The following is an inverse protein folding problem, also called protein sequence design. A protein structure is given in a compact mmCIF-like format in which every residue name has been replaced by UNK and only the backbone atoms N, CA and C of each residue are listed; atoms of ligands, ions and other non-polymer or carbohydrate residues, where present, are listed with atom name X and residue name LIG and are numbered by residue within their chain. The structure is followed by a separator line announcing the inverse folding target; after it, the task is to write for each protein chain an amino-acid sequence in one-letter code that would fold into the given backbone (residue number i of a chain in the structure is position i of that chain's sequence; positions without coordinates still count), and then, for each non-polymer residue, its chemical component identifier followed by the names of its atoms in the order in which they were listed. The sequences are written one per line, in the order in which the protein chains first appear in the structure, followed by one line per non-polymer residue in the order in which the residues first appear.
data_IF_284636476267
#
_entry.id   IF_284636476267
#
_cell.length_a   1.000
_cell.length_b   1.000
_cell.length_c   1.000
_cell.angle_alpha   90.00
_cell.angle_beta   90.00
_cell.angle_gamma   90.00
#
_symmetry.space_group_name_H-M   'P 1'
#
loop_
_entity.id
_entity.type
_entity.pdbx_description
1 polymer ?
2 non-polymer ?
3 non-polymer ?
4 non-polymer ?
5 non-polymer ?
6 water ?
#
# COMPACT_ATOMS: atom_id res chain seq x y z
N UNK A 4 -6.92 19.88 -10.86
CA UNK A 4 -8.19 19.22 -10.41
C UNK A 4 -8.00 18.57 -9.03
N UNK A 5 -6.96 17.75 -8.90
CA UNK A 5 -6.71 16.93 -7.68
C UNK A 5 -5.79 17.63 -6.66
N UNK A 6 -6.27 18.79 -6.20
CA UNK A 6 -5.49 19.73 -5.40
C UNK A 6 -5.02 19.24 -4.02
N UNK A 7 -5.53 18.11 -3.57
CA UNK A 7 -5.16 17.51 -2.25
C UNK A 7 -3.95 16.59 -2.27
N UNK A 8 -3.61 16.10 -3.46
CA UNK A 8 -2.45 15.22 -3.69
C UNK A 8 -1.10 15.85 -3.29
N UNK A 9 -0.97 17.17 -3.49
CA UNK A 9 0.32 17.83 -3.38
C UNK A 9 0.97 17.67 -2.02
N UNK A 10 0.22 17.91 -0.95
CA UNK A 10 0.81 17.78 0.37
C UNK A 10 1.30 16.35 0.66
N UNK A 11 0.49 15.35 0.27
CA UNK A 11 0.97 13.97 0.45
C UNK A 11 2.25 13.65 -0.35
N UNK A 12 2.27 14.02 -1.64
CA UNK A 12 3.46 13.82 -2.46
C UNK A 12 4.68 14.55 -1.88
N UNK A 13 4.46 15.72 -1.28
CA UNK A 13 5.54 16.46 -0.66
C UNK A 13 6.08 15.72 0.56
N UNK A 14 5.22 15.08 1.34
CA UNK A 14 5.71 14.35 2.52
C UNK A 14 6.56 13.15 2.07
N UNK A 15 6.18 12.47 0.97
CA UNK A 15 6.99 11.38 0.41
C UNK A 15 8.32 11.83 -0.15
N UNK A 16 8.29 12.96 -0.86
CA UNK A 16 9.49 13.51 -1.48
C UNK A 16 10.58 13.81 -0.45
N UNK A 17 10.18 14.19 0.76
CA UNK A 17 11.16 14.45 1.83
C UNK A 17 11.97 13.19 2.16
N UNK A 18 11.32 12.02 2.18
CA UNK A 18 12.06 10.78 2.45
C UNK A 18 12.89 10.38 1.19
N UNK A 19 12.27 10.48 0.02
CA UNK A 19 12.96 10.25 -1.26
C UNK A 19 14.24 11.08 -1.42
N UNK A 20 14.25 12.32 -0.92
CA UNK A 20 15.44 13.17 -1.08
C UNK A 20 16.52 12.83 -0.04
N UNK A 21 16.18 12.01 0.95
CA UNK A 21 17.11 11.75 2.08
C UNK A 21 18.05 10.56 1.81
N UNK A 22 19.34 10.79 2.01
CA UNK A 22 20.34 9.71 1.93
C UNK A 22 21.28 9.72 3.15
N UNK A 23 20.75 9.41 4.34
CA UNK A 23 21.52 9.66 5.58
C UNK A 23 22.71 8.73 5.74
N UNK A 24 22.69 7.58 5.10
CA UNK A 24 23.84 6.66 5.13
C UNK A 24 24.77 6.83 3.92
N UNK A 25 24.53 7.88 3.12
CA UNK A 25 25.33 8.15 1.92
C UNK A 25 25.50 6.87 1.09
N UNK A 26 24.38 6.23 0.81
CA UNK A 26 24.35 4.90 0.20
C UNK A 26 23.95 4.88 -1.26
N UNK A 27 23.59 6.03 -1.82
CA UNK A 27 23.11 6.09 -3.22
C UNK A 27 23.94 5.27 -4.21
N UNK A 28 25.23 5.59 -4.31
CA UNK A 28 26.10 4.91 -5.28
C UNK A 28 26.33 3.45 -4.95
N UNK A 29 26.15 3.10 -3.68
CA UNK A 29 26.32 1.72 -3.26
C UNK A 29 25.12 0.86 -3.65
N UNK A 30 23.91 1.37 -3.42
CA UNK A 30 22.72 0.57 -3.66
C UNK A 30 22.50 0.33 -5.17
N UNK A 31 22.93 1.29 -6.00
CA UNK A 31 22.93 1.07 -7.45
C UNK A 31 23.72 -0.18 -7.89
N UNK A 32 24.68 -0.63 -7.09
CA UNK A 32 25.50 -1.79 -7.43
C UNK A 32 24.77 -3.12 -7.15
N UNK A 33 23.66 -3.05 -6.41
CA UNK A 33 22.94 -4.25 -5.95
C UNK A 33 22.30 -5.12 -7.07
N UNK A 34 21.59 -4.53 -8.07
CA UNK A 34 21.10 -5.34 -9.19
C UNK A 34 22.13 -6.26 -9.89
N UNK A 35 23.34 -5.78 -10.14
CA UNK A 35 24.40 -6.60 -10.75
C UNK A 35 24.75 -7.80 -9.86
N UNK A 36 24.86 -7.56 -8.56
CA UNK A 36 25.14 -8.65 -7.63
C UNK A 36 23.99 -9.67 -7.57
N UNK A 37 22.76 -9.19 -7.65
CA UNK A 37 21.62 -10.11 -7.68
C UNK A 37 21.62 -10.98 -8.92
N UNK A 38 21.91 -10.35 -10.07
CA UNK A 38 21.99 -11.03 -11.35
C UNK A 38 23.07 -12.14 -11.28
N UNK A 39 24.13 -11.87 -10.54
CA UNK A 39 25.20 -12.84 -10.38
C UNK A 39 24.98 -13.80 -9.17
N UNK A 40 23.88 -13.62 -8.44
CA UNK A 40 23.61 -14.41 -7.20
C UNK A 40 24.82 -14.42 -6.27
N UNK A 41 25.48 -13.27 -6.14
CA UNK A 41 26.68 -13.15 -5.36
C UNK A 41 26.31 -12.80 -3.92
N UNK A 42 25.95 -13.81 -3.15
CA UNK A 42 25.45 -13.60 -1.79
C UNK A 42 26.52 -12.97 -0.89
N UNK A 43 27.77 -13.50 -0.88
CA UNK A 43 28.81 -12.81 -0.11
C UNK A 43 29.02 -11.34 -0.52
N UNK A 44 29.01 -11.06 -1.83
CA UNK A 44 29.17 -9.70 -2.31
C UNK A 44 28.02 -8.81 -1.88
N UNK A 45 26.81 -9.35 -1.84
CA UNK A 45 25.64 -8.60 -1.39
C UNK A 45 25.79 -8.20 0.08
N UNK A 46 26.23 -9.16 0.88
CA UNK A 46 26.52 -8.88 2.28
C UNK A 46 27.63 -7.83 2.45
N UNK A 47 28.74 -7.99 1.71
CA UNK A 47 29.85 -7.02 1.79
C UNK A 47 29.40 -5.60 1.39
N UNK A 48 28.60 -5.53 0.32
CA UNK A 48 28.06 -4.25 -0.09
C UNK A 48 27.24 -3.59 1.04
N UNK A 49 26.30 -4.32 1.62
CA UNK A 49 25.52 -3.81 2.75
C UNK A 49 26.42 -3.31 3.91
N UNK A 50 27.45 -4.06 4.24
CA UNK A 50 28.35 -3.69 5.33
C UNK A 50 29.17 -2.42 5.10
N UNK A 51 29.29 -2.01 3.84
CA UNK A 51 29.93 -0.74 3.52
C UNK A 51 29.13 0.45 4.09
N UNK A 52 27.84 0.31 4.34
CA UNK A 52 27.07 1.43 4.87
C UNK A 52 26.19 1.14 6.10
N UNK A 53 26.14 -0.12 6.50
CA UNK A 53 25.29 -0.48 7.60
C UNK A 53 25.88 0.16 8.89
N UNK A 54 25.08 0.90 9.65
CA UNK A 54 25.60 1.51 10.90
C UNK A 54 25.99 0.42 11.92
N UNK A 55 27.15 0.55 12.55
CA UNK A 55 27.58 -0.47 13.53
C UNK A 55 27.57 0.06 14.95
N UNK A 56 27.56 1.38 15.07
CA UNK A 56 27.68 2.05 16.36
C UNK A 56 26.32 2.59 16.81
N UNK A 57 25.23 2.08 16.25
CA UNK A 57 23.90 2.61 16.59
C UNK A 57 23.52 3.73 15.63
N UNK A 58 22.27 4.18 15.73
CA UNK A 58 21.77 5.25 14.89
C UNK A 58 22.28 6.61 15.36
N UNK A 59 22.67 7.49 14.41
CA UNK A 59 23.00 8.90 14.73
C UNK A 59 21.87 9.61 15.50
N UNK A 60 22.21 10.29 16.60
CA UNK A 60 21.19 10.80 17.53
C UNK A 60 20.32 11.96 17.02
N UNK A 61 20.73 12.61 15.93
CA UNK A 61 19.96 13.73 15.37
C UNK A 61 19.00 13.32 14.26
N UNK A 62 18.88 12.02 13.98
CA UNK A 62 17.93 11.52 13.00
C UNK A 62 16.49 11.72 13.43
N UNK A 63 15.62 12.01 12.49
CA UNK A 63 14.19 12.01 12.72
C UNK A 63 13.55 10.91 11.91
N UNK A 64 12.23 10.98 11.75
CA UNK A 64 11.50 9.99 11.00
C UNK A 64 12.05 9.86 9.57
N UNK A 65 12.40 10.99 8.97
CA UNK A 65 12.78 11.03 7.57
C UNK A 65 14.08 10.24 7.34
N UNK A 66 15.09 10.51 8.17
CA UNK A 66 16.40 9.83 8.08
C UNK A 66 16.28 8.31 8.41
N UNK A 67 15.51 7.97 9.44
CA UNK A 67 15.35 6.55 9.80
C UNK A 67 14.57 5.79 8.70
N UNK A 68 13.52 6.40 8.16
CA UNK A 68 12.78 5.78 7.06
C UNK A 68 13.66 5.55 5.82
N UNK A 69 14.48 6.55 5.51
CA UNK A 69 15.36 6.48 4.36
C UNK A 69 16.46 5.41 4.57
N UNK A 70 17.00 5.34 5.79
CA UNK A 70 17.96 4.29 6.11
C UNK A 70 17.30 2.89 5.95
N UNK A 71 16.06 2.74 6.42
CA UNK A 71 15.34 1.45 6.28
C UNK A 71 15.13 1.09 4.82
N UNK A 72 14.93 2.11 3.99
CA UNK A 72 14.75 1.89 2.58
C UNK A 72 16.04 1.27 1.99
N UNK A 73 17.17 1.91 2.27
CA UNK A 73 18.42 1.49 1.66
C UNK A 73 18.94 0.13 2.18
N UNK A 74 18.81 -0.11 3.48
CA UNK A 74 19.16 -1.43 4.03
C UNK A 74 18.11 -2.42 3.50
N UNK A 75 16.87 -1.98 3.46
CA UNK A 75 15.77 -2.84 3.01
C UNK A 75 15.93 -3.59 1.70
N UNK A 76 16.44 -2.93 0.65
CA UNK A 76 16.63 -3.68 -0.59
C UNK A 76 17.55 -4.90 -0.43
N UNK A 77 18.43 -4.88 0.58
CA UNK A 77 19.31 -5.99 0.81
C UNK A 77 18.62 -7.13 1.52
N UNK A 78 17.52 -6.81 2.22
CA UNK A 78 16.72 -7.80 2.95
C UNK A 78 15.96 -8.72 2.00
N UNK A 79 15.16 -8.13 1.12
CA UNK A 79 14.48 -8.91 0.08
C UNK A 79 15.45 -9.69 -0.80
N UNK A 80 16.57 -9.06 -1.14
CA UNK A 80 17.59 -9.70 -1.98
C UNK A 80 18.18 -10.94 -1.34
N UNK A 81 18.62 -10.81 -0.09
CA UNK A 81 19.23 -11.95 0.59
C UNK A 81 18.26 -13.10 0.69
N UNK A 82 17.02 -12.80 1.03
CA UNK A 82 16.00 -13.83 1.19
C UNK A 82 15.69 -14.48 -0.16
N UNK A 83 15.70 -13.67 -1.22
CA UNK A 83 15.56 -14.17 -2.60
C UNK A 83 16.60 -15.24 -2.93
N UNK A 84 17.81 -15.11 -2.41
CA UNK A 84 18.84 -16.19 -2.65
C UNK A 84 18.82 -17.33 -1.62
N UNK A 85 17.80 -17.32 -0.75
CA UNK A 85 17.53 -18.44 0.16
C UNK A 85 18.08 -18.23 1.56
N UNK A 86 18.34 -16.97 1.94
CA UNK A 86 19.00 -16.66 3.23
C UNK A 86 18.21 -15.67 4.09
N UNK A 87 18.02 -15.99 5.37
CA UNK A 87 17.51 -15.01 6.33
C UNK A 87 18.57 -13.91 6.55
N UNK A 88 18.28 -12.66 6.17
CA UNK A 88 19.27 -11.58 6.35
C UNK A 88 19.81 -11.46 7.80
N UNK A 89 18.95 -11.60 8.81
CA UNK A 89 19.39 -11.56 10.20
C UNK A 89 20.41 -12.66 10.57
N UNK A 90 20.35 -13.79 9.88
CA UNK A 90 21.24 -14.90 10.20
C UNK A 90 22.60 -14.77 9.56
N UNK A 91 22.67 -14.11 8.41
CA UNK A 91 23.95 -13.98 7.68
C UNK A 91 24.63 -12.62 7.82
N UNK A 92 23.94 -11.65 8.41
CA UNK A 92 24.57 -10.33 8.68
C UNK A 92 24.54 -10.06 10.20
N UNK A 93 25.67 -10.32 10.90
CA UNK A 93 25.67 -10.01 12.33
C UNK A 93 25.49 -8.51 12.60
N UNK A 94 24.78 -8.19 13.68
CA UNK A 94 24.58 -6.78 14.03
C UNK A 94 23.48 -6.16 13.19
N UNK A 95 22.88 -6.91 12.26
CA UNK A 95 21.83 -6.32 11.41
C UNK A 95 20.48 -6.18 12.14
N UNK A 96 20.05 -7.25 12.81
CA UNK A 96 18.76 -7.24 13.43
C UNK A 96 18.57 -6.10 14.47
N UNK A 97 19.59 -5.78 15.30
CA UNK A 97 19.41 -4.64 16.22
C UNK A 97 19.15 -3.30 15.54
N UNK A 98 19.89 -3.04 14.46
CA UNK A 98 19.67 -1.88 13.62
C UNK A 98 18.23 -1.86 13.04
N UNK A 99 17.77 -2.98 12.49
CA UNK A 99 16.38 -3.10 11.94
C UNK A 99 15.33 -2.78 13.02
N UNK A 100 15.53 -3.33 14.22
CA UNK A 100 14.62 -3.05 15.36
C UNK A 100 14.65 -1.59 15.85
N UNK A 101 15.83 -0.96 15.87
CA UNK A 101 15.97 0.48 16.16
C UNK A 101 15.29 1.37 15.11
N UNK A 102 15.37 0.98 13.84
CA UNK A 102 14.71 1.73 12.76
C UNK A 102 13.17 1.59 12.83
N UNK A 103 12.69 0.37 13.15
CA UNK A 103 11.26 0.14 13.42
C UNK A 103 10.75 1.08 14.53
N UNK A 104 11.54 1.17 15.60
CA UNK A 104 11.21 2.01 16.77
C UNK A 104 11.17 3.49 16.36
N UNK A 105 12.18 3.93 15.61
CA UNK A 105 12.27 5.32 15.11
C UNK A 105 11.14 5.71 14.14
N UNK A 106 10.61 4.75 13.39
CA UNK A 106 9.58 5.06 12.40
C UNK A 106 8.16 4.57 12.76
N UNK A 107 8.07 3.81 13.85
CA UNK A 107 6.81 3.17 14.24
C UNK A 107 6.20 2.35 13.09
N UNK A 108 7.08 1.62 12.40
CA UNK A 108 6.76 0.77 11.29
C UNK A 108 7.52 -0.58 11.50
N UNK A 109 7.25 -1.59 10.65
CA UNK A 109 7.92 -2.88 10.85
C UNK A 109 9.42 -2.79 10.66
N UNK A 110 10.17 -3.79 11.17
CA UNK A 110 11.64 -3.77 11.01
C UNK A 110 12.16 -4.36 9.68
N UNK A 111 11.53 -3.98 8.57
CA UNK A 111 12.04 -4.27 7.22
C UNK A 111 11.42 -3.27 6.26
N UNK A 112 11.72 -3.39 4.98
CA UNK A 112 11.19 -2.49 3.94
C UNK A 112 9.72 -2.81 3.66
N UNK A 113 8.95 -1.76 3.44
CA UNK A 113 7.57 -1.88 3.06
C UNK A 113 7.41 -1.26 1.69
N UNK A 114 6.20 -1.37 1.14
CA UNK A 114 5.82 -0.71 -0.08
C UNK A 114 6.21 0.77 -0.11
N UNK A 115 5.98 1.46 1.01
CA UNK A 115 6.28 2.89 1.06
C UNK A 115 7.76 3.13 0.76
N UNK A 116 8.63 2.40 1.45
CA UNK A 116 10.09 2.50 1.27
C UNK A 116 10.54 2.33 -0.20
N UNK A 117 9.96 1.36 -0.91
CA UNK A 117 10.47 0.99 -2.24
C UNK A 117 9.78 1.77 -3.39
N UNK A 118 8.71 2.51 -3.07
CA UNK A 118 8.03 3.28 -4.11
C UNK A 118 8.11 4.80 -3.84
N UNK A 119 7.15 5.36 -3.10
CA UNK A 119 7.09 6.82 -2.96
C UNK A 119 8.21 7.42 -2.10
N UNK A 120 8.87 6.63 -1.27
CA UNK A 120 10.03 7.10 -0.50
C UNK A 120 11.38 6.88 -1.21
N UNK A 121 11.31 6.40 -2.46
CA UNK A 121 12.46 5.94 -3.23
C UNK A 121 12.62 6.98 -4.34
N UNK A 122 13.79 7.65 -4.44
CA UNK A 122 13.94 8.66 -5.51
C UNK A 122 13.73 8.09 -6.91
N UNK A 123 13.29 8.94 -7.84
CA UNK A 123 12.90 8.49 -9.16
C UNK A 123 14.02 8.52 -10.21
N UNK A 124 15.07 9.32 -9.99
CA UNK A 124 16.11 9.46 -11.03
C UNK A 124 16.87 8.14 -11.29
N UNK A 125 17.23 7.92 -12.54
CA UNK A 125 18.06 6.76 -12.94
C UNK A 125 19.33 6.64 -12.12
N UNK A 126 19.94 7.77 -11.74
CA UNK A 126 21.18 7.64 -10.94
C UNK A 126 20.95 7.56 -9.43
N UNK A 127 19.70 7.40 -9.01
CA UNK A 127 19.37 7.36 -7.56
C UNK A 127 18.34 6.30 -7.18
N UNK A 128 17.43 5.96 -8.10
CA UNK A 128 16.38 5.01 -7.77
C UNK A 128 16.95 3.67 -7.31
N UNK A 129 16.55 3.23 -6.12
CA UNK A 129 16.89 1.88 -5.63
C UNK A 129 15.97 0.81 -6.24
N UNK A 130 16.50 -0.40 -6.40
CA UNK A 130 15.81 -1.47 -7.09
C UNK A 130 16.39 -2.84 -6.72
N UNK A 131 15.58 -3.90 -6.66
CA UNK A 131 16.15 -5.22 -6.44
C UNK A 131 16.88 -5.67 -7.69
N UNK A 132 16.23 -5.49 -8.84
CA UNK A 132 16.71 -6.13 -10.06
C UNK A 132 17.28 -5.16 -11.08
N UNK A 133 16.92 -3.88 -11.01
CA UNK A 133 17.28 -2.95 -12.09
C UNK A 133 16.51 -3.19 -13.41
N UNK A 134 15.54 -4.11 -13.38
CA UNK A 134 14.80 -4.43 -14.61
C UNK A 134 13.76 -3.35 -14.91
N UNK A 135 13.45 -3.15 -16.20
CA UNK A 135 12.44 -2.21 -16.64
C UNK A 135 11.11 -2.54 -16.02
N UNK A 136 10.73 -3.81 -16.01
CA UNK A 136 9.50 -4.23 -15.36
C UNK A 136 9.42 -3.84 -13.90
N UNK A 137 10.55 -3.85 -13.18
CA UNK A 137 10.46 -3.39 -11.78
C UNK A 137 10.25 -1.88 -11.73
N UNK A 138 10.89 -1.15 -12.65
CA UNK A 138 10.68 0.31 -12.69
C UNK A 138 9.19 0.65 -12.95
N UNK A 139 8.54 -0.05 -13.86
CA UNK A 139 7.12 0.20 -14.16
C UNK A 139 6.23 -0.20 -13.01
N UNK A 140 6.57 -1.32 -12.37
CA UNK A 140 5.87 -1.73 -11.15
C UNK A 140 5.90 -0.63 -10.07
N UNK A 141 7.06 -0.04 -9.83
CA UNK A 141 7.14 1.02 -8.84
C UNK A 141 6.32 2.22 -9.31
N UNK A 142 6.39 2.51 -10.60
CA UNK A 142 5.65 3.64 -11.14
C UNK A 142 4.14 3.44 -11.00
N UNK A 143 3.65 2.21 -11.18
CA UNK A 143 2.21 1.94 -11.06
C UNK A 143 1.68 2.33 -9.68
N UNK A 144 2.53 2.22 -8.65
CA UNK A 144 2.11 2.58 -7.30
C UNK A 144 2.25 4.08 -7.05
N UNK A 145 3.32 4.68 -7.58
CA UNK A 145 3.47 6.14 -7.54
C UNK A 145 2.30 6.89 -8.15
N UNK A 146 1.71 6.34 -9.21
CA UNK A 146 0.52 6.95 -9.83
C UNK A 146 -0.58 7.26 -8.79
N UNK A 147 -0.89 6.32 -7.89
CA UNK A 147 -2.10 6.41 -7.06
C UNK A 147 -1.94 6.62 -5.54
N UNK A 148 -0.74 6.38 -5.01
CA UNK A 148 -0.54 6.44 -3.55
C UNK A 148 -1.00 7.76 -2.94
N UNK A 149 -0.50 8.89 -3.42
CA UNK A 149 -0.80 10.18 -2.83
C UNK A 149 -2.29 10.46 -2.98
N UNK A 150 -2.84 10.08 -4.11
CA UNK A 150 -4.27 10.27 -4.37
C UNK A 150 -5.12 9.38 -3.47
N UNK A 151 -4.62 8.17 -3.16
CA UNK A 151 -5.34 7.26 -2.26
C UNK A 151 -5.38 7.84 -0.85
N UNK A 152 -4.26 8.45 -0.43
CA UNK A 152 -4.17 9.09 0.89
C UNK A 152 -5.14 10.27 1.01
N UNK A 153 -5.22 11.07 -0.06
CA UNK A 153 -6.24 12.13 -0.13
C UNK A 153 -7.64 11.54 -0.02
N UNK A 154 -7.86 10.42 -0.70
CA UNK A 154 -9.14 9.75 -0.69
C UNK A 154 -9.50 9.24 0.72
N UNK A 155 -8.51 8.80 1.51
CA UNK A 155 -8.80 8.37 2.89
C UNK A 155 -9.31 9.57 3.69
N UNK A 156 -8.63 10.70 3.56
CA UNK A 156 -9.02 11.92 4.23
C UNK A 156 -10.44 12.38 3.86
N UNK A 157 -10.75 12.44 2.55
CA UNK A 157 -12.13 12.69 2.06
C UNK A 157 -13.19 11.71 2.58
N UNK A 158 -12.85 10.43 2.71
CA UNK A 158 -13.79 9.43 3.23
C UNK A 158 -14.15 9.73 4.70
N UNK A 159 -13.12 9.99 5.51
CA UNK A 159 -13.28 10.43 6.89
C UNK A 159 -14.12 11.72 7.01
N UNK A 160 -13.84 12.68 6.14
CA UNK A 160 -14.61 13.92 6.11
C UNK A 160 -16.06 13.66 5.73
N UNK A 161 -16.27 12.80 4.73
CA UNK A 161 -17.60 12.50 4.22
C UNK A 161 -18.46 11.79 5.26
N UNK A 162 -17.83 11.00 6.13
CA UNK A 162 -18.47 10.26 7.22
C UNK A 162 -19.24 11.18 8.18
N UNK A 163 -18.73 12.40 8.38
CA UNK A 163 -19.46 13.38 9.20
C UNK A 163 -20.40 14.28 8.38
N UNK A 164 -20.61 14.02 7.08
CA UNK A 164 -21.53 14.85 6.30
C UNK A 164 -22.91 14.20 6.17
N UNK A 165 -23.97 14.98 6.42
CA UNK A 165 -25.35 14.50 6.33
C UNK A 165 -25.74 14.26 4.87
N UNK A 166 -26.42 13.14 4.62
CA UNK A 166 -26.92 12.81 3.29
C UNK A 166 -27.98 13.81 2.81
N UNK A 167 -28.58 14.52 3.77
CA UNK A 167 -29.55 15.60 3.48
C UNK A 167 -28.87 16.86 2.93
N UNK A 168 -27.55 16.98 3.11
CA UNK A 168 -26.83 18.15 2.63
C UNK A 168 -26.41 17.98 1.16
N UNK A 169 -26.41 19.08 0.38
CA UNK A 169 -25.80 19.06 -0.97
C UNK A 169 -24.30 18.76 -0.92
N UNK A 170 -23.68 18.97 0.24
CA UNK A 170 -22.26 18.64 0.42
C UNK A 170 -21.99 17.14 0.25
N UNK A 171 -22.98 16.31 0.55
CA UNK A 171 -22.76 14.88 0.47
C UNK A 171 -22.47 14.40 -0.95
N UNK A 172 -23.27 14.86 -1.92
CA UNK A 172 -23.06 14.53 -3.32
C UNK A 172 -21.73 15.09 -3.87
N UNK A 173 -21.41 16.33 -3.49
CA UNK A 173 -20.15 17.00 -3.90
C UNK A 173 -18.87 16.31 -3.38
N UNK A 174 -18.86 15.95 -2.10
CA UNK A 174 -17.73 15.24 -1.50
C UNK A 174 -17.55 13.85 -2.08
N UNK A 175 -18.65 13.18 -2.42
CA UNK A 175 -18.62 11.83 -3.00
C UNK A 175 -18.08 11.87 -4.42
N UNK A 176 -18.50 12.89 -5.17
CA UNK A 176 -17.97 13.14 -6.50
C UNK A 176 -16.47 13.38 -6.48
N UNK A 177 -16.01 14.19 -5.52
CA UNK A 177 -14.59 14.45 -5.31
C UNK A 177 -13.85 13.16 -4.93
N UNK A 178 -14.43 12.39 -4.02
CA UNK A 178 -13.83 11.11 -3.62
C UNK A 178 -13.63 10.21 -4.83
N UNK A 179 -14.65 10.18 -5.68
CA UNK A 179 -14.66 9.28 -6.85
C UNK A 179 -13.51 9.66 -7.78
N UNK A 180 -13.26 10.96 -7.89
CA UNK A 180 -12.21 11.50 -8.75
C UNK A 180 -10.81 11.11 -8.26
N UNK A 181 -10.59 11.08 -6.95
CA UNK A 181 -9.30 10.61 -6.42
C UNK A 181 -9.12 9.10 -6.59
N UNK A 182 -10.18 8.33 -6.34
CA UNK A 182 -10.14 6.88 -6.46
C UNK A 182 -9.88 6.37 -7.88
N UNK A 183 -10.19 7.22 -8.86
CA UNK A 183 -9.89 6.93 -10.28
C UNK A 183 -8.40 6.63 -10.52
N UNK A 184 -7.53 7.24 -9.71
CA UNK A 184 -6.10 6.93 -9.78
C UNK A 184 -5.75 5.43 -9.59
N UNK A 185 -6.48 4.73 -8.71
CA UNK A 185 -6.32 3.26 -8.60
C UNK A 185 -6.58 2.54 -9.92
N UNK A 186 -7.58 2.99 -10.66
CA UNK A 186 -7.88 2.42 -11.97
C UNK A 186 -6.71 2.70 -12.90
N UNK A 187 -6.24 3.93 -12.93
CA UNK A 187 -5.11 4.32 -13.78
C UNK A 187 -3.85 3.47 -13.48
N UNK A 188 -3.58 3.21 -12.21
CA UNK A 188 -2.50 2.29 -11.79
C UNK A 188 -2.60 0.90 -12.45
N UNK A 189 -3.79 0.31 -12.43
CA UNK A 189 -3.94 -1.04 -12.98
C UNK A 189 -3.84 -1.00 -14.50
N UNK A 190 -4.39 0.03 -15.13
CA UNK A 190 -4.26 0.18 -16.59
C UNK A 190 -2.74 0.24 -16.94
N UNK A 191 -1.99 1.06 -16.19
CA UNK A 191 -0.55 1.20 -16.40
C UNK A 191 0.15 -0.15 -16.24
N UNK A 192 -0.14 -0.83 -15.13
CA UNK A 192 0.45 -2.12 -14.86
C UNK A 192 0.11 -3.13 -15.96
N UNK A 193 -1.14 -3.14 -16.42
CA UNK A 193 -1.51 -4.06 -17.48
C UNK A 193 -0.74 -3.76 -18.79
N UNK A 194 -0.56 -2.47 -19.09
CA UNK A 194 0.12 -2.07 -20.31
C UNK A 194 1.64 -2.31 -20.29
N UNK A 195 2.28 -2.11 -19.14
CA UNK A 195 3.72 -1.98 -19.13
C UNK A 195 4.49 -3.13 -18.46
N UNK A 196 3.82 -3.92 -17.63
CA UNK A 196 4.52 -4.95 -16.87
C UNK A 196 4.24 -6.30 -17.50
N UNK A 197 5.30 -7.01 -17.87
CA UNK A 197 5.18 -8.39 -18.35
C UNK A 197 4.96 -9.34 -17.17
N UNK A 198 3.84 -10.08 -17.18
CA UNK A 198 3.44 -11.03 -16.11
C UNK A 198 4.47 -12.15 -15.88
N UNK A 199 5.08 -12.57 -16.98
CA UNK A 199 6.19 -13.49 -17.06
C UNK A 199 7.43 -12.99 -16.33
N UNK A 200 7.80 -11.74 -16.58
CA UNK A 200 8.99 -11.20 -15.96
C UNK A 200 8.69 -10.97 -14.48
N UNK A 201 7.46 -10.56 -14.17
CA UNK A 201 7.08 -10.31 -12.81
C UNK A 201 7.22 -11.59 -11.99
N UNK A 202 6.56 -12.65 -12.45
CA UNK A 202 6.51 -13.93 -11.72
C UNK A 202 7.87 -14.56 -11.60
N UNK A 203 8.66 -14.56 -12.68
CA UNK A 203 9.93 -15.27 -12.72
C UNK A 203 11.07 -14.47 -12.11
N UNK A 204 11.03 -13.15 -12.30
CA UNK A 204 12.17 -12.26 -11.95
C UNK A 204 11.92 -11.32 -10.79
N UNK A 205 10.66 -10.91 -10.58
CA UNK A 205 10.40 -9.91 -9.50
C UNK A 205 9.85 -10.54 -8.23
N UNK A 206 8.82 -11.37 -8.37
CA UNK A 206 8.12 -12.04 -7.26
C UNK A 206 9.08 -12.70 -6.22
N UNK A 207 10.17 -13.37 -6.69
CA UNK A 207 11.11 -14.02 -5.77
C UNK A 207 11.78 -13.08 -4.77
N UNK A 208 11.74 -11.76 -5.06
CA UNK A 208 12.31 -10.77 -4.15
C UNK A 208 11.41 -10.32 -3.01
N UNK A 209 10.15 -10.76 -3.00
CA UNK A 209 9.14 -10.31 -2.02
C UNK A 209 8.71 -11.30 -0.94
N UNK A 210 9.58 -12.25 -0.62
CA UNK A 210 9.24 -13.26 0.38
C UNK A 210 9.36 -12.68 1.79
N UNK A 211 8.73 -13.34 2.78
CA UNK A 211 8.87 -12.86 4.16
C UNK A 211 10.26 -13.10 4.75
N UNK A 212 10.63 -12.30 5.75
CA UNK A 212 11.85 -12.55 6.50
C UNK A 212 11.51 -12.64 7.99
N UNK A 213 12.37 -13.30 8.76
CA UNK A 213 12.24 -13.37 10.22
C UNK A 213 13.07 -12.31 10.94
N UNK A 214 12.42 -11.52 11.78
CA UNK A 214 13.06 -10.51 12.62
C UNK A 214 12.33 -10.50 13.96
N UNK A 215 13.05 -10.50 15.07
CA UNK A 215 12.40 -10.42 16.39
C UNK A 215 11.40 -11.57 16.71
N UNK A 216 11.69 -12.75 16.17
CA UNK A 216 10.92 -13.95 16.44
C UNK A 216 9.56 -13.95 15.78
N UNK A 217 9.41 -13.16 14.73
CA UNK A 217 8.23 -13.30 13.90
C UNK A 217 8.54 -13.04 12.42
N UNK A 218 7.55 -13.29 11.59
CA UNK A 218 7.71 -13.24 10.15
C UNK A 218 7.12 -11.93 9.65
N UNK A 219 7.88 -11.16 8.88
CA UNK A 219 7.35 -9.95 8.24
C UNK A 219 7.28 -10.06 6.72
N UNK A 220 6.10 -9.75 6.18
CA UNK A 220 5.83 -9.83 4.73
C UNK A 220 6.70 -8.89 3.94
N UNK A 221 6.99 -9.27 2.69
CA UNK A 221 7.73 -8.39 1.78
C UNK A 221 6.84 -7.33 1.18
N UNK A 222 7.45 -6.36 0.46
CA UNK A 222 6.66 -5.29 -0.08
C UNK A 222 5.67 -5.76 -1.12
N UNK A 223 4.54 -5.08 -1.19
CA UNK A 223 3.56 -5.35 -2.21
C UNK A 223 2.51 -4.26 -2.18
N UNK A 224 1.88 -4.03 -3.32
CA UNK A 224 0.85 -3.00 -3.38
C UNK A 224 -0.37 -3.31 -2.50
N UNK A 225 -0.50 -4.59 -2.12
CA UNK A 225 -1.46 -5.03 -1.10
C UNK A 225 -1.35 -4.21 0.21
N UNK A 226 -0.16 -3.69 0.51
CA UNK A 226 0.07 -2.83 1.69
C UNK A 226 -0.47 -1.39 1.55
N UNK A 227 -0.97 -1.00 0.38
CA UNK A 227 -1.56 0.34 0.20
C UNK A 227 -2.77 0.42 1.08
N UNK A 228 -2.98 1.59 1.74
CA UNK A 228 -4.06 1.64 2.75
C UNK A 228 -5.51 1.71 2.17
N UNK A 229 -5.74 1.14 0.99
CA UNK A 229 -7.07 1.07 0.44
C UNK A 229 -8.02 0.34 1.40
N UNK A 230 -7.53 -0.74 2.01
CA UNK A 230 -8.34 -1.51 2.97
C UNK A 230 -8.82 -0.66 4.14
N UNK A 231 -8.02 0.34 4.53
CA UNK A 231 -8.42 1.26 5.60
C UNK A 231 -9.52 2.16 5.09
N UNK A 232 -9.36 2.67 3.87
CA UNK A 232 -10.39 3.51 3.26
C UNK A 232 -11.74 2.78 3.28
N UNK A 233 -11.75 1.54 2.81
CA UNK A 233 -12.98 0.77 2.65
C UNK A 233 -13.52 0.24 3.97
N UNK A 234 -12.63 0.02 4.94
CA UNK A 234 -13.06 -0.29 6.31
C UNK A 234 -13.99 0.84 6.77
N UNK A 235 -13.56 2.07 6.55
CA UNK A 235 -14.38 3.24 6.92
C UNK A 235 -15.64 3.34 6.05
N UNK A 236 -15.47 3.15 4.73
CA UNK A 236 -16.55 3.36 3.78
C UNK A 236 -17.67 2.32 3.90
N UNK A 237 -17.30 1.04 3.94
CA UNK A 237 -18.32 -0.03 3.95
C UNK A 237 -18.07 -1.23 4.85
N UNK A 238 -16.81 -1.51 5.18
CA UNK A 238 -16.43 -2.79 5.82
C UNK A 238 -16.22 -2.88 7.33
N UNK A 239 -16.30 -1.77 8.05
CA UNK A 239 -16.04 -1.74 9.51
C UNK A 239 -16.89 -2.74 10.34
N UNK A 240 -18.15 -2.89 9.97
CA UNK A 240 -19.07 -3.74 10.70
C UNK A 240 -19.30 -5.12 10.04
N UNK A 241 -18.50 -5.46 9.04
CA UNK A 241 -18.61 -6.76 8.37
C UNK A 241 -18.34 -7.88 9.37
N UNK A 242 -19.07 -8.98 9.22
CA UNK A 242 -18.90 -10.15 10.09
C UNK A 242 -18.14 -11.28 9.39
N UNK A 243 -17.72 -11.04 8.13
CA UNK A 243 -16.88 -11.97 7.37
C UNK A 243 -15.49 -12.03 8.04
N UNK A 244 -15.14 -13.21 8.56
CA UNK A 244 -13.88 -13.39 9.31
C UNK A 244 -12.64 -13.39 8.41
N UNK A 245 -12.78 -13.92 7.20
CA UNK A 245 -11.71 -13.94 6.22
C UNK A 245 -11.35 -12.49 5.86
N UNK A 246 -12.37 -11.65 5.72
CA UNK A 246 -12.17 -10.26 5.38
C UNK A 246 -11.48 -9.52 6.53
N UNK A 247 -11.97 -9.75 7.75
CA UNK A 247 -11.40 -9.14 8.95
C UNK A 247 -9.92 -9.53 9.15
N UNK A 248 -9.59 -10.80 8.90
CA UNK A 248 -8.19 -11.29 8.96
C UNK A 248 -7.35 -10.62 7.90
N UNK A 249 -7.92 -10.46 6.71
CA UNK A 249 -7.21 -9.78 5.61
C UNK A 249 -6.79 -8.37 6.02
N UNK A 250 -7.75 -7.57 6.49
CA UNK A 250 -7.43 -6.21 6.91
C UNK A 250 -6.38 -6.17 8.04
N UNK A 251 -6.54 -7.04 9.03
CA UNK A 251 -5.68 -6.99 10.22
C UNK A 251 -4.26 -7.41 9.85
N UNK A 252 -4.15 -8.28 8.85
CA UNK A 252 -2.85 -8.67 8.32
C UNK A 252 -1.98 -7.50 7.89
N UNK A 253 -2.54 -6.51 7.20
CA UNK A 253 -1.74 -5.41 6.61
C UNK A 253 -1.60 -4.18 7.50
N UNK A 254 -2.40 -4.13 8.56
CA UNK A 254 -2.42 -3.00 9.49
C UNK A 254 -1.01 -2.57 9.94
N UNK A 255 -0.10 -3.52 10.30
CA UNK A 255 1.25 -3.14 10.72
C UNK A 255 2.09 -2.40 9.70
N UNK A 256 1.74 -2.56 8.41
CA UNK A 256 2.51 -2.06 7.28
C UNK A 256 2.11 -0.69 6.80
N UNK A 257 0.96 -0.20 7.27
CA UNK A 257 0.50 1.14 6.85
C UNK A 257 1.00 2.20 7.84
N UNK A 258 1.02 3.46 7.41
CA UNK A 258 1.38 4.56 8.32
C UNK A 258 0.60 4.54 9.62
N UNK A 259 1.27 4.89 10.71
CA UNK A 259 0.62 4.93 12.00
C UNK A 259 -0.74 5.64 11.97
N UNK A 260 -0.84 6.76 11.26
CA UNK A 260 -2.05 7.58 11.22
C UNK A 260 -3.22 6.77 10.69
N UNK A 261 -2.96 5.89 9.72
CA UNK A 261 -3.98 5.03 9.13
C UNK A 261 -4.35 3.80 9.99
N UNK A 262 -3.42 3.33 10.80
CA UNK A 262 -3.78 2.39 11.88
C UNK A 262 -4.75 3.04 12.85
N UNK A 263 -4.55 4.33 13.14
CA UNK A 263 -5.42 5.04 14.10
C UNK A 263 -6.79 5.33 13.48
N UNK A 264 -6.82 5.66 12.19
CA UNK A 264 -8.10 5.81 11.47
C UNK A 264 -8.88 4.47 11.55
N UNK A 265 -8.19 3.38 11.28
CA UNK A 265 -8.79 2.05 11.29
C UNK A 265 -9.40 1.72 12.67
N UNK A 266 -8.60 1.94 13.72
CA UNK A 266 -9.05 1.72 15.10
C UNK A 266 -10.27 2.56 15.45
N UNK A 267 -10.27 3.83 15.02
CA UNK A 267 -11.36 4.76 15.35
C UNK A 267 -12.73 4.25 14.86
N UNK A 268 -12.74 3.61 13.70
CA UNK A 268 -13.99 3.23 13.03
C UNK A 268 -14.42 1.77 13.22
N UNK A 269 -13.54 0.95 13.78
CA UNK A 269 -13.81 -0.48 13.98
C UNK A 269 -14.97 -0.73 14.93
N UNK A 270 -15.80 -1.71 14.60
CA UNK A 270 -16.93 -2.13 15.45
C UNK A 270 -18.07 -1.12 15.55
N UNK A 271 -18.08 -0.15 14.64
CA UNK A 271 -19.14 0.87 14.60
C UNK A 271 -19.59 0.90 13.14
N UNK A 272 -20.85 1.32 12.89
CA UNK A 272 -21.38 1.38 11.52
C UNK A 272 -20.50 2.11 10.50
N UNK A 273 -20.33 1.49 9.33
CA UNK A 273 -19.53 2.06 8.27
C UNK A 273 -20.27 3.25 7.69
N UNK A 274 -19.58 4.08 6.90
CA UNK A 274 -20.22 5.24 6.30
C UNK A 274 -21.54 4.85 5.60
N UNK A 275 -21.52 3.79 4.78
CA UNK A 275 -22.68 3.46 4.00
C UNK A 275 -23.85 2.93 4.82
N UNK A 276 -23.57 2.33 5.97
CA UNK A 276 -24.62 1.86 6.88
C UNK A 276 -25.38 3.09 7.40
N UNK A 277 -24.62 4.11 7.79
CA UNK A 277 -25.18 5.33 8.31
C UNK A 277 -25.94 6.03 7.19
N UNK A 278 -25.28 6.19 6.04
CA UNK A 278 -25.89 6.89 4.92
C UNK A 278 -27.22 6.22 4.56
N UNK A 279 -27.21 4.89 4.51
CA UNK A 279 -28.41 4.16 4.12
C UNK A 279 -29.48 4.21 5.19
N UNK A 280 -29.11 4.25 6.48
CA UNK A 280 -30.10 4.37 7.56
C UNK A 280 -30.73 5.75 7.45
N UNK A 281 -29.91 6.76 7.20
CA UNK A 281 -30.41 8.11 7.00
C UNK A 281 -31.41 8.16 5.82
N UNK A 282 -31.03 7.56 4.69
CA UNK A 282 -31.91 7.50 3.50
C UNK A 282 -33.25 6.82 3.80
N UNK A 283 -33.22 5.74 4.56
CA UNK A 283 -34.43 5.04 4.97
C UNK A 283 -35.38 5.88 5.85
N UNK A 284 -34.82 6.64 6.77
CA UNK A 284 -35.60 7.47 7.69
C UNK A 284 -36.26 8.67 6.97
N UNK A 285 -35.52 9.27 6.06
CA UNK A 285 -35.83 10.58 5.45
C UNK A 285 -36.57 10.45 4.10
N UNK A 286 -36.40 9.32 3.42
CA UNK A 286 -36.97 9.09 2.08
C UNK A 286 -36.12 9.62 0.93
N UNK A 287 -36.18 8.93 -0.21
CA UNK A 287 -35.51 9.38 -1.43
C UNK A 287 -36.24 10.50 -2.18
N UNK A 288 -37.37 10.96 -1.65
CA UNK A 288 -38.02 12.18 -2.16
C UNK A 288 -37.17 13.43 -1.90
N UNK A 289 -36.36 13.41 -0.83
CA UNK A 289 -35.39 14.47 -0.59
C UNK A 289 -34.36 14.47 -1.74
N UNK A 290 -34.25 15.59 -2.46
CA UNK A 290 -33.37 15.70 -3.64
C UNK A 290 -31.90 15.44 -3.33
N UNK A 291 -31.47 15.83 -2.13
CA UNK A 291 -30.07 15.66 -1.73
C UNK A 291 -29.73 14.22 -1.39
N UNK A 292 -30.72 13.52 -0.85
CA UNK A 292 -30.60 12.11 -0.56
C UNK A 292 -30.38 11.33 -1.87
N UNK A 293 -31.24 11.61 -2.87
CA UNK A 293 -31.16 11.02 -4.20
C UNK A 293 -29.80 11.26 -4.83
N UNK A 294 -29.38 12.52 -4.86
CA UNK A 294 -28.10 12.87 -5.44
C UNK A 294 -26.94 12.26 -4.65
N UNK A 295 -27.07 12.25 -3.32
CA UNK A 295 -26.04 11.67 -2.47
C UNK A 295 -25.84 10.19 -2.75
N UNK A 296 -26.93 9.47 -2.86
CA UNK A 296 -26.86 8.02 -3.08
C UNK A 296 -26.34 7.69 -4.47
N UNK A 297 -26.71 8.51 -5.46
CA UNK A 297 -26.24 8.34 -6.83
C UNK A 297 -24.73 8.53 -6.88
N UNK A 298 -24.25 9.59 -6.23
CA UNK A 298 -22.82 9.89 -6.15
C UNK A 298 -22.07 8.77 -5.43
N UNK A 299 -22.69 8.24 -4.38
CA UNK A 299 -22.12 7.15 -3.60
C UNK A 299 -21.99 5.87 -4.42
N UNK A 300 -23.00 5.61 -5.25
CA UNK A 300 -22.95 4.47 -6.18
C UNK A 300 -21.77 4.59 -7.16
N UNK A 301 -21.46 5.80 -7.62
CA UNK A 301 -20.31 6.00 -8.50
C UNK A 301 -18.97 5.72 -7.80
N UNK A 302 -18.92 5.94 -6.49
CA UNK A 302 -17.71 5.59 -5.71
C UNK A 302 -17.46 4.08 -5.76
N UNK A 303 -18.51 3.28 -5.59
CA UNK A 303 -18.39 1.82 -5.65
C UNK A 303 -18.06 1.37 -7.06
N UNK A 304 -18.69 1.99 -8.05
CA UNK A 304 -18.34 1.73 -9.42
C UNK A 304 -16.82 1.87 -9.68
N UNK A 305 -16.18 2.93 -9.17
CA UNK A 305 -14.76 3.10 -9.43
C UNK A 305 -13.91 2.08 -8.65
N UNK A 306 -14.37 1.69 -7.47
CA UNK A 306 -13.70 0.66 -6.68
C UNK A 306 -13.72 -0.65 -7.46
N UNK A 307 -14.85 -0.93 -8.11
CA UNK A 307 -14.99 -2.13 -8.92
C UNK A 307 -14.18 -2.09 -10.22
N UNK A 308 -14.03 -0.89 -10.80
CA UNK A 308 -13.19 -0.69 -11.98
C UNK A 308 -11.69 -0.85 -11.63
N UNK A 309 -11.35 -0.73 -10.36
CA UNK A 309 -10.00 -1.11 -9.91
C UNK A 309 -9.96 -2.62 -9.68
N UNK A 310 -10.90 -3.12 -8.87
CA UNK A 310 -10.79 -4.45 -8.30
C UNK A 310 -10.90 -5.57 -9.33
N UNK A 311 -11.85 -5.43 -10.26
CA UNK A 311 -12.06 -6.49 -11.28
C UNK A 311 -10.89 -6.65 -12.27
N UNK A 312 -10.40 -5.55 -12.87
CA UNK A 312 -9.21 -5.75 -13.72
C UNK A 312 -7.97 -6.14 -12.90
N UNK A 313 -7.88 -5.72 -11.64
CA UNK A 313 -6.73 -6.13 -10.80
C UNK A 313 -6.73 -7.65 -10.62
N UNK A 314 -7.91 -8.22 -10.45
CA UNK A 314 -8.05 -9.67 -10.36
C UNK A 314 -7.53 -10.39 -11.62
N UNK A 315 -7.81 -9.84 -12.81
CA UNK A 315 -7.29 -10.43 -14.04
C UNK A 315 -5.76 -10.27 -14.14
N UNK A 316 -5.23 -9.10 -13.81
CA UNK A 316 -3.78 -8.86 -13.73
C UNK A 316 -3.10 -9.91 -12.84
N UNK A 317 -3.63 -10.10 -11.63
CA UNK A 317 -3.12 -11.09 -10.67
C UNK A 317 -3.18 -12.52 -11.21
N UNK A 318 -4.32 -12.94 -11.72
CA UNK A 318 -4.47 -14.30 -12.26
C UNK A 318 -3.53 -14.53 -13.46
N UNK A 319 -3.42 -13.55 -14.35
CA UNK A 319 -2.50 -13.64 -15.50
C UNK A 319 -1.04 -13.83 -15.05
N UNK A 320 -0.64 -13.20 -13.94
CA UNK A 320 0.70 -13.38 -13.38
C UNK A 320 0.91 -14.76 -12.74
N UNK A 321 -0.08 -15.22 -11.97
CA UNK A 321 -0.03 -16.56 -11.38
C UNK A 321 -0.39 -17.70 -12.35
N UNK A 322 -0.75 -17.34 -13.59
CA UNK A 322 -0.90 -18.28 -14.70
C UNK A 322 0.47 -18.78 -15.18
N UNK A 323 1.55 -18.04 -14.85
CA UNK A 323 2.94 -18.50 -15.07
C UNK A 323 3.36 -19.42 -13.93
N UNK A 329 0.83 -21.17 -5.20
CA UNK A 329 1.62 -19.92 -5.14
C UNK A 329 0.70 -18.76 -4.72
N UNK A 330 1.21 -17.97 -3.80
CA UNK A 330 0.50 -16.88 -3.16
C UNK A 330 1.30 -15.59 -3.38
N UNK A 331 0.65 -14.44 -3.23
CA UNK A 331 1.37 -13.19 -3.36
C UNK A 331 2.32 -12.92 -2.20
N UNK A 332 2.97 -11.77 -2.27
CA UNK A 332 3.85 -11.27 -1.22
C UNK A 332 3.06 -10.98 0.06
N UNK A 333 1.77 -10.65 -0.08
CA UNK A 333 0.89 -10.45 1.06
C UNK A 333 0.38 -11.75 1.69
N UNK A 334 0.74 -12.91 1.11
CA UNK A 334 0.37 -14.21 1.67
C UNK A 334 -0.98 -14.80 1.23
N UNK A 335 -1.58 -14.24 0.17
CA UNK A 335 -2.84 -14.77 -0.34
C UNK A 335 -2.75 -15.25 -1.80
N UNK A 336 -3.46 -16.35 -2.09
CA UNK A 336 -3.73 -16.82 -3.45
C UNK A 336 -4.72 -15.84 -4.13
N UNK A 337 -4.71 -15.77 -5.47
CA UNK A 337 -5.71 -14.90 -6.11
C UNK A 337 -7.21 -15.17 -5.79
N UNK A 338 -7.54 -16.32 -5.18
CA UNK A 338 -8.94 -16.63 -4.79
C UNK A 338 -9.54 -15.71 -3.71
N UNK A 339 -8.68 -15.22 -2.82
CA UNK A 339 -9.07 -14.22 -1.82
C UNK A 339 -9.48 -12.91 -2.49
N UNK A 340 -8.94 -12.67 -3.68
CA UNK A 340 -9.25 -11.47 -4.42
C UNK A 340 -10.68 -11.54 -4.90
N UNK A 341 -11.09 -12.73 -5.37
CA UNK A 341 -12.47 -13.02 -5.73
C UNK A 341 -13.46 -12.84 -4.59
N UNK A 342 -13.05 -13.17 -3.36
CA UNK A 342 -13.89 -12.97 -2.18
C UNK A 342 -14.12 -11.46 -1.86
N UNK A 343 -13.07 -10.68 -1.94
CA UNK A 343 -13.17 -9.23 -1.71
C UNK A 343 -14.03 -8.54 -2.78
N UNK A 344 -13.91 -9.03 -4.01
CA UNK A 344 -14.73 -8.54 -5.12
C UNK A 344 -16.24 -8.79 -4.87
N UNK A 345 -16.58 -9.98 -4.39
CA UNK A 345 -17.96 -10.34 -4.05
C UNK A 345 -18.51 -9.38 -3.00
N UNK A 346 -17.72 -9.15 -1.95
CA UNK A 346 -18.11 -8.21 -0.88
C UNK A 346 -18.33 -6.83 -1.43
N UNK A 347 -17.50 -6.42 -2.39
CA UNK A 347 -17.61 -5.08 -2.96
C UNK A 347 -18.88 -4.92 -3.81
N UNK A 348 -19.18 -5.93 -4.63
CA UNK A 348 -20.43 -5.95 -5.40
C UNK A 348 -21.66 -5.89 -4.46
N UNK A 349 -21.62 -6.64 -3.36
CA UNK A 349 -22.73 -6.65 -2.42
C UNK A 349 -22.90 -5.28 -1.76
N UNK A 350 -21.80 -4.62 -1.44
CA UNK A 350 -21.92 -3.28 -0.90
C UNK A 350 -22.52 -2.32 -1.95
N UNK A 351 -22.06 -2.39 -3.21
CA UNK A 351 -22.64 -1.55 -4.26
C UNK A 351 -24.14 -1.83 -4.47
N UNK A 352 -24.53 -3.10 -4.41
CA UNK A 352 -25.93 -3.49 -4.54
C UNK A 352 -26.86 -2.90 -3.48
N UNK A 353 -26.37 -2.78 -2.25
CA UNK A 353 -27.14 -2.19 -1.16
C UNK A 353 -27.39 -0.72 -1.50
N UNK A 354 -26.35 -0.05 -1.97
CA UNK A 354 -26.48 1.34 -2.37
C UNK A 354 -27.45 1.50 -3.54
N UNK A 355 -27.34 0.67 -4.56
CA UNK A 355 -28.29 0.84 -5.67
C UNK A 355 -29.71 0.39 -5.36
N UNK A 356 -29.87 -0.57 -4.46
CA UNK A 356 -31.24 -0.96 -4.03
C UNK A 356 -31.95 0.19 -3.29
N UNK A 357 -31.18 1.04 -2.61
CA UNK A 357 -31.73 2.20 -1.90
C UNK A 357 -32.35 3.26 -2.83
N UNK A 358 -31.94 3.24 -4.09
CA UNK A 358 -32.44 4.13 -5.13
C UNK A 358 -33.60 3.56 -5.96
X LIG B 1 -3.65 -7.64 -3.54
X LIG B 1 -1.26 -9.51 -7.36
X LIG B 1 -0.28 -5.06 -8.94
X LIG B 1 -3.16 -3.20 -5.52
X LIG B 1 -2.98 -8.52 -4.37
X LIG B 1 -2.79 -9.95 -4.15
X LIG B 1 -2.15 -10.46 -5.21
X LIG B 1 -1.89 -9.39 -6.13
X LIG B 1 -1.69 -11.93 -5.44
X LIG B 1 -3.24 -10.72 -2.89
X LIG B 1 -2.31 -10.27 -1.76
X LIG B 1 -0.93 -10.92 -1.85
X LIG B 1 0.11 -10.26 -2.22
X LIG B 1 -0.83 -12.13 -1.51
X LIG B 1 -0.76 -8.49 -8.11
X LIG B 1 0.14 -8.58 -9.23
X LIG B 1 0.41 -7.34 -9.66
X LIG B 1 -0.32 -6.43 -8.81
X LIG B 1 0.65 -9.92 -9.79
X LIG B 1 1.29 -6.82 -10.83
X LIG B 1 1.81 -7.63 -11.75
X LIG B 1 -0.99 -4.17 -8.17
X LIG B 1 -1.09 -2.75 -8.38
X LIG B 1 -1.90 -2.24 -7.44
X LIG B 1 -2.34 -3.34 -6.62
X LIG B 1 -0.37 -1.97 -9.52
X LIG B 1 -2.32 -0.76 -7.21
X LIG B 1 -1.52 0.29 -7.44
X LIG B 1 -3.58 -4.21 -4.69
X LIG B 1 -4.50 -4.01 -3.59
X LIG B 1 -4.68 -5.39 -2.98
X LIG B 1 -3.83 -6.29 -3.75
X LIG B 1 -5.17 -2.70 -3.18
X LIG B 1 -5.58 -5.77 -1.80
X LIG B 1 -6.80 -6.46 -2.43
X LIG B 1 -7.78 -5.49 -3.08
X LIG B 1 -8.53 -5.91 -4.01
X LIG B 1 -7.86 -4.29 -2.64
X LIG B 1 -2.43 -8.22 -5.60
X LIG B 1 -1.02 -7.16 -7.88
X LIG B 1 -1.76 -4.50 -7.08
X LIG B 1 -3.21 -5.54 -4.74
X LIG B 1 -2.10 -6.41 -6.33
X LIG C 1 1.68 -8.65 -3.95
X LIG C 1 1.69 -9.20 -5.35
X LIG C 1 2.51 -10.47 -5.51
X LIG C 1 3.32 -10.79 -4.64
X LIG C 1 2.22 -8.16 -6.33
X LIG C 1 3.41 -7.38 -5.84
X LIG C 1 4.52 -7.88 -5.21
X LIG C 1 3.61 -5.97 -5.95
X LIG C 1 5.39 -6.87 -4.93
X LIG C 1 4.86 -5.69 -5.36
X LIG C 1 2.85 -4.93 -6.50
X LIG C 1 5.38 -4.39 -5.31
X LIG C 1 3.38 -3.64 -6.43
X LIG C 1 4.63 -3.39 -5.86
X LIG C 1 2.37 -11.22 -6.50
X LIG D 1 0.21 0.58 16.66
X LIG D 1 -0.47 0.33 17.93
X LIG D 1 0.70 1.96 16.62
X LIG D 1 1.31 -0.37 16.53
X LIG D 1 -0.75 0.35 15.58
X LIG E 1 12.97 -17.59 15.08
X LIG E 1 13.33 -17.41 16.48
X LIG E 1 12.55 -16.31 14.50
X LIG E 1 14.11 -18.10 14.32
X LIG E 1 11.86 -18.53 15.01
X LIG F 1 -0.54 -6.17 -5.04
X LIG F 1 0.41 -6.48 -4.17
#
# INVERSE_FOLDING_TARGET
MERTLDRVGVFAATHAAVAASDPLQARALVLQLPGLNRNKDVPGIVGLLREFLPVRGLPSGWGFVEAAAAMRDIGFFLGSLKRHGHEPAEVVPGLEPVLLDLARATNLPPRETLLHVTVWNPTAADAQRSYTGLPDEAHLLESVRISMAALEAAIALTVELFDVSLRSPEFAQRSDELEAYLQKMVESIVYAYRFISPQVFYDELRPFYEPIRVGGQSYLGPGAVEMPLFVLEHVLWGSQSDDQTYREFKETYLPYVLPAYRAVYARFSGEPALIDRALDEARAVGTRDEHVRAGLTALERVFKVLLRFRAPHLKLAERAYEVGQSGPEIGSGGYAPSMLGELLTLTYAARSRVRAALDES
HEM CHA CHB CHC CHD C1A C2A C3A C4A CMA CAA CBA CGA O1A O2A C1B C2B C3B C4B CMB CAB CBB C1C C2C C3C C4C CMC CAC CBC C1D C2D C3D C4D CMD CAD CBD CGD O1D O2D NA NB NC ND FE
TRP N CA C O CB CG CD1 CD2 NE1 CE2 CE3 CZ2 CZ3 CH2 OXT
SO4 S O1 O2 O3 O4
SO4 S O1 O2 O3 O4
CYN C N
#
